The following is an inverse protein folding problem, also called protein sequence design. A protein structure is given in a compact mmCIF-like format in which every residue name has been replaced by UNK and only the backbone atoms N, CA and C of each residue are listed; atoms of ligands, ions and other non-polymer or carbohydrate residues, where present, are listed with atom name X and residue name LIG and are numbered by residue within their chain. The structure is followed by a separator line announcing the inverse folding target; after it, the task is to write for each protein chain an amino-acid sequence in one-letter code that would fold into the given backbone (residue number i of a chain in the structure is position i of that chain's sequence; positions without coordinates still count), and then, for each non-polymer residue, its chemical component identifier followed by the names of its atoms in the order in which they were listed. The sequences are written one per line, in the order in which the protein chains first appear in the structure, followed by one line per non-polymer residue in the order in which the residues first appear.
data_IF_350986748598
#
_entry.id   IF_350986748598
#
_cell.length_a   1.000
_cell.length_b   1.000
_cell.length_c   1.000
_cell.angle_alpha   90.00
_cell.angle_beta   90.00
_cell.angle_gamma   90.00
#
_symmetry.space_group_name_H-M   'P 1'
#
loop_
_entity.id
_entity.type
_entity.pdbx_description
1 polymer ?
#
# COMPACT_ATOMS: atom_id res chain seq x y z
N UNK A 1 9.50 -12.79 -19.06
CA UNK A 1 10.53 -11.73 -18.79
C UNK A 1 10.05 -11.50 -17.03
N UNK A 2 11.40 -12.05 -16.54
CA UNK A 2 12.00 -11.64 -15.21
C UNK A 2 12.28 -9.74 -14.78
N UNK A 3 11.16 -9.10 -14.67
CA UNK A 3 11.82 -7.70 -14.07
C UNK A 3 12.96 -7.61 -13.43
N UNK A 4 14.25 -7.47 -13.27
CA UNK A 4 15.18 -7.30 -12.72
C UNK A 4 15.12 -6.25 -11.54
N UNK A 5 14.47 -6.80 -10.51
CA UNK A 5 14.60 -5.76 -8.86
C UNK A 5 15.86 -5.00 -8.34
N UNK A 6 16.77 -5.77 -8.62
CA UNK A 6 18.00 -5.08 -8.14
C UNK A 6 18.56 -4.21 -9.08
N UNK A 7 18.64 -3.78 -10.42
CA UNK A 7 18.90 -2.80 -10.63
C UNK A 7 17.88 -1.33 -10.36
N UNK A 8 16.69 -1.64 -9.86
CA UNK A 8 15.44 -0.48 -10.38
C UNK A 8 15.21 0.03 -8.29
N UNK A 9 16.00 -0.32 -7.55
CA UNK A 9 16.43 -0.16 -5.88
C UNK A 9 17.29 1.15 -5.64
N UNK A 10 17.00 2.12 -5.93
CA UNK A 10 17.69 3.12 -5.87
C UNK A 10 19.28 2.79 -4.84
N UNK A 11 20.10 3.93 -5.40
CA UNK A 11 21.34 3.84 -4.63
C UNK A 11 21.42 4.38 -3.17
N UNK A 12 20.73 3.59 -2.16
CA UNK A 12 20.83 3.57 -0.64
C UNK A 12 22.23 3.89 -0.20
N UNK A 13 22.33 5.72 0.74
CA UNK A 13 23.88 5.66 0.95
C UNK A 13 23.97 5.21 2.39
N UNK A 14 23.57 4.26 2.83
CA UNK A 14 23.91 3.14 3.52
C UNK A 14 24.36 1.72 2.81
N UNK A 15 24.57 1.68 2.00
CA UNK A 15 24.54 -0.18 0.87
C UNK A 15 26.34 -0.12 1.72
N UNK A 16 26.93 0.79 1.84
CA UNK A 16 28.59 0.53 1.83
C UNK A 16 28.67 0.30 3.17
N UNK A 17 27.63 0.66 4.13
CA UNK A 17 28.00 -0.52 5.66
C UNK A 17 27.41 -1.66 6.30
N UNK A 18 26.31 -2.35 4.80
CA UNK A 18 26.41 -3.50 5.11
C UNK A 18 27.15 -4.72 4.53
N UNK A 19 27.27 -5.83 5.58
CA UNK A 19 28.15 -7.01 5.51
C UNK A 19 27.73 -8.30 4.31
N UNK A 20 26.41 -7.72 4.17
CA UNK A 20 25.98 -8.84 3.42
C UNK A 20 25.07 -8.36 2.79
N UNK A 21 25.39 -7.88 1.20
CA UNK A 21 24.36 -6.86 0.43
C UNK A 21 22.89 -7.91 -0.10
N UNK A 22 22.83 -9.05 0.72
CA UNK A 22 22.29 -9.63 -0.34
C UNK A 22 20.66 -10.83 0.42
N UNK A 23 20.83 -10.52 1.51
CA UNK A 23 19.43 -10.78 2.54
C UNK A 23 18.61 -9.97 2.82
N UNK A 24 18.03 -9.34 1.45
CA UNK A 24 16.52 -8.86 1.61
C UNK A 24 15.87 -10.27 1.65
N UNK A 25 14.24 -10.24 2.85
CA UNK A 25 13.73 -11.00 2.57
C UNK A 25 12.40 -10.88 1.49
N UNK A 26 12.73 -10.34 0.37
CA UNK A 26 11.46 -9.62 -0.49
C UNK A 26 10.20 -9.97 -0.08
N UNK A 27 9.81 -11.07 -0.05
CA UNK A 27 8.60 -11.24 1.06
C UNK A 27 7.79 -10.85 1.80
N UNK A 28 9.04 -10.29 2.95
CA UNK A 28 8.41 -9.60 4.01
C UNK A 28 8.25 -8.03 3.47
N UNK A 29 9.25 -7.67 2.67
CA UNK A 29 8.95 -5.88 2.53
C UNK A 29 8.37 -5.78 1.22
N UNK A 30 7.30 -6.97 0.22
CA UNK A 30 6.45 -6.99 -0.29
C UNK A 30 5.22 -6.31 0.53
N UNK A 31 5.03 -7.50 1.56
CA UNK A 31 4.24 -7.16 2.72
C UNK A 31 4.01 -6.08 2.80
N UNK A 32 4.92 -5.66 3.86
CA UNK A 32 5.19 -4.40 4.51
C UNK A 32 5.16 -3.24 3.61
N UNK A 33 5.40 -3.54 2.79
CA UNK A 33 5.02 -2.07 1.29
C UNK A 33 3.37 -2.28 1.41
N UNK A 34 3.13 -3.22 0.37
CA UNK A 34 1.95 -3.96 0.71
C UNK A 34 0.90 -3.47 1.64
N UNK A 35 1.05 -3.57 2.88
CA UNK A 35 0.00 -3.24 3.87
C UNK A 35 0.51 -1.82 4.27
N UNK A 36 1.20 -1.09 4.44
CA UNK A 36 1.54 0.40 4.16
C UNK A 36 0.67 0.93 3.52
N UNK A 37 0.96 1.06 1.95
CA UNK A 37 -0.19 1.13 0.93
C UNK A 37 -1.36 1.18 1.24
N UNK A 38 -1.90 -0.64 1.46
CA UNK A 38 -3.11 -0.30 1.58
C UNK A 38 -3.98 0.11 2.77
N UNK A 39 -3.47 0.02 4.33
CA UNK A 39 -3.72 0.50 5.13
C UNK A 39 -4.19 1.72 4.97
N UNK A 40 -3.22 2.48 4.65
CA UNK A 40 -3.55 4.24 4.38
C UNK A 40 -4.60 4.60 3.58
N UNK A 41 -4.27 4.18 2.36
CA UNK A 41 -5.93 4.27 1.38
C UNK A 41 -6.90 3.75 1.79
N UNK A 42 -7.00 2.87 2.60
CA UNK A 42 -8.44 2.13 3.41
C UNK A 42 -8.25 3.00 4.68
N UNK A 43 -7.71 4.23 4.76
CA UNK A 43 -7.73 4.76 6.31
C UNK A 43 -8.03 3.95 7.57
N UNK A 44 -7.57 2.85 7.23
CA UNK A 44 -7.40 1.78 8.60
C UNK A 44 -7.09 2.75 10.19
N UNK A 45 -7.72 2.53 11.01
CA UNK A 45 -7.63 3.43 12.51
C UNK A 45 -6.49 2.59 12.77
N UNK A 46 -5.28 2.71 13.41
CA UNK A 46 -4.19 2.57 13.88
C UNK A 46 -3.20 1.67 12.86
N UNK A 47 -3.26 1.49 11.58
CA UNK A 47 -2.35 1.09 10.71
C UNK A 47 -2.20 1.89 9.72
N UNK A 48 -2.83 2.83 9.18
CA UNK A 48 -2.86 4.36 7.99
C UNK A 48 -1.53 4.69 8.49
N UNK A 49 -0.05 5.08 7.63
CA UNK A 49 0.69 5.39 7.60
C UNK A 49 0.80 7.25 6.96
N UNK A 50 0.30 7.86 7.79
CA UNK A 50 -0.64 8.83 7.24
C UNK A 50 -0.27 10.09 8.83
N UNK A 51 0.34 9.99 9.62
CA UNK A 51 0.84 10.90 10.91
C UNK A 51 1.03 11.80 10.62
N UNK A 52 0.89 13.03 11.30
CA UNK A 52 1.61 14.34 11.21
C UNK A 52 2.82 15.11 10.86
N UNK A 53 4.06 14.37 11.54
CA UNK A 53 5.37 13.92 10.95
C UNK A 53 5.56 13.48 9.86
N UNK A 54 4.81 12.26 9.35
CA UNK A 54 5.35 11.72 8.13
C UNK A 54 4.56 13.49 6.84
N UNK A 55 3.82 13.73 7.35
CA UNK A 55 3.21 14.71 6.38
C UNK A 55 4.53 16.00 6.20
N UNK A 56 5.17 16.41 7.47
CA UNK A 56 6.17 17.17 7.60
C UNK A 56 7.07 16.31 6.50
N UNK A 57 7.74 15.53 7.34
CA UNK A 57 8.24 14.62 5.87
C UNK A 57 8.41 15.17 4.52
N UNK A 58 6.90 14.16 4.41
CA UNK A 58 6.42 14.55 2.82
C UNK A 58 6.68 16.36 2.12
N UNK A 59 6.35 17.24 3.07
CA UNK A 59 6.87 18.60 2.31
C UNK A 59 7.76 19.14 2.17
N UNK A 60 8.82 18.29 2.91
CA UNK A 60 10.56 18.55 2.94
C UNK A 60 11.09 17.90 1.91
N UNK A 61 10.59 16.15 1.50
CA UNK A 61 11.08 15.70 0.52
C UNK A 61 10.36 16.07 -0.72
N UNK A 62 9.36 16.29 -1.17
CA UNK A 62 8.08 16.34 -2.04
C UNK A 62 7.54 17.39 -2.62
N UNK A 63 7.74 18.29 -1.80
CA UNK A 63 7.30 20.10 -1.55
C UNK A 63 5.58 19.63 -1.87
N UNK A 64 5.12 18.89 -1.76
CA UNK A 64 3.01 18.59 -1.37
C UNK A 64 2.98 19.73 -0.58
N UNK A 65 2.13 20.83 -1.06
CA UNK A 65 1.02 21.46 -0.37
C UNK A 65 0.39 21.39 0.23
N UNK A 66 -0.39 20.32 -0.76
CA UNK A 66 -1.92 19.95 -0.35
C UNK A 66 -2.35 19.31 0.64
N UNK A 67 -1.14 18.51 1.19
CA UNK A 67 -0.99 17.56 2.73
C UNK A 67 -0.36 18.55 3.53
N UNK A 68 -0.65 19.94 3.50
CA UNK A 68 0.07 20.68 4.91
C UNK A 68 -0.96 20.30 6.66
N UNK A 69 -0.10 20.30 7.17
CA UNK A 69 -0.68 20.22 8.72
C UNK A 69 -0.93 21.60 8.98
N UNK A 70 -1.82 22.12 9.40
CA UNK A 70 -2.13 23.39 10.02
C UNK A 70 -1.83 23.33 11.40
N UNK A 71 -0.78 24.13 11.27
CA UNK A 71 0.12 24.24 12.89
C UNK A 71 -0.84 24.83 14.09
N UNK A 72 -2.15 25.85 13.33
CA UNK A 72 -2.88 26.42 14.31
C UNK A 72 -4.00 25.48 14.48
N UNK A 73 -4.37 24.15 14.34
CA UNK A 73 -5.41 23.01 14.17
C UNK A 73 -4.46 21.50 13.92
N UNK A 74 -3.77 21.48 14.57
CA UNK A 74 -3.37 20.00 14.79
C UNK A 74 -4.20 18.68 14.22
N UNK A 75 -5.86 18.85 14.99
CA UNK A 75 -6.29 17.88 14.95
C UNK A 75 -7.14 18.31 13.90
N UNK A 76 -7.09 19.16 12.85
CA UNK A 76 -8.26 19.69 11.56
C UNK A 76 -7.07 19.01 10.52
N UNK A 77 -6.64 17.49 10.57
CA UNK A 77 -5.78 17.25 9.30
C UNK A 77 -6.58 17.05 7.76
N UNK A 78 -6.69 17.75 6.93
CA UNK A 78 -7.31 17.22 5.75
C UNK A 78 -7.23 16.08 5.32
N UNK A 79 -8.45 15.22 5.39
CA UNK A 79 -8.53 13.95 4.44
C UNK A 79 -7.45 13.98 3.11
N UNK A 80 -6.55 12.99 3.19
CA UNK A 80 -5.28 12.84 2.12
C UNK A 80 -6.38 12.48 0.86
N UNK A 81 -5.62 13.17 -0.08
CA UNK A 81 -6.19 12.93 -1.32
C UNK A 81 -6.58 11.39 -1.83
N UNK A 82 -5.57 10.86 -1.54
CA UNK A 82 -5.35 9.29 -1.66
C UNK A 82 -6.17 8.43 -0.89
N UNK A 83 -6.59 8.79 0.31
CA UNK A 83 -7.76 8.51 0.96
C UNK A 83 -9.50 8.47 0.51
N UNK A 84 -9.44 6.90 0.15
CA UNK A 84 -10.78 5.93 -0.64
C UNK A 84 -11.97 6.95 0.44
N UNK A 85 -13.41 7.06 -0.58
CA UNK A 85 -14.30 7.47 0.20
C UNK A 85 -14.78 5.54 0.53
N UNK A 86 -16.10 5.54 1.59
CA UNK A 86 -16.54 4.39 1.86
C UNK A 86 -17.26 3.66 0.73
N UNK A 87 -17.93 4.22 -0.24
CA UNK A 87 -18.12 3.46 -1.91
C UNK A 87 -16.92 2.89 -2.22
N UNK A 88 -16.06 3.97 -2.75
CA UNK A 88 -14.48 3.06 -3.37
C UNK A 88 -14.04 1.86 -2.38
N UNK A 89 -13.96 2.02 -1.38
CA UNK A 89 -13.63 1.08 -0.51
C UNK A 89 -14.12 -0.37 -0.75
N UNK A 90 -15.92 -0.06 -0.72
CA UNK A 90 -16.90 -1.04 -1.06
C UNK A 90 -16.63 -1.62 -2.73
N UNK A 91 -16.14 -0.61 -3.07
CA UNK A 91 -15.73 -1.43 -4.66
C UNK A 91 -14.84 -2.25 -4.56
N UNK A 92 -13.45 -1.96 -4.44
CA UNK A 92 -12.11 -2.51 -4.21
C UNK A 92 -12.66 -3.88 -3.58
N UNK A 93 -13.23 -3.75 -2.01
CA UNK A 93 -13.69 -5.15 -1.45
C UNK A 93 -14.53 -6.15 -2.76
N UNK A 94 -15.34 -5.56 -3.08
CA UNK A 94 -16.35 -6.39 -3.73
C UNK A 94 -15.33 -6.94 -5.12
N UNK A 95 -14.77 -6.08 -5.65
CA UNK A 95 -13.77 -6.33 -6.65
C UNK A 95 -12.85 -7.81 -7.00
N UNK A 96 -12.14 -7.30 -5.34
CA UNK A 96 -11.45 -8.46 -4.84
C UNK A 96 -12.04 -9.73 -4.67
N UNK A 97 -12.93 -9.92 -4.24
CA UNK A 97 -13.92 -11.15 -3.38
C UNK A 97 -14.61 -11.92 -4.92
N UNK A 98 -14.58 -10.95 -5.96
CA UNK A 98 -14.86 -11.51 -7.63
C UNK A 98 -13.94 -12.01 -8.06
N UNK A 99 -12.23 -11.80 -7.62
CA UNK A 99 -11.33 -12.20 -8.36
C UNK A 99 -11.18 -13.61 -8.62
N UNK A 100 -11.58 -14.39 -9.36
CA UNK A 100 -11.18 -16.09 -9.84
C UNK A 100 -9.87 -16.00 -10.61
N UNK A 101 -8.66 -17.16 -10.29
CA UNK A 101 -7.64 -17.32 -10.56
C UNK A 101 -7.70 -18.39 -11.28
N UNK A 102 -7.31 -18.80 -12.70
CA UNK A 102 -6.97 -19.87 -13.29
C UNK A 102 -6.58 -20.96 -12.40
N UNK A 103 -7.13 -22.39 -12.49
CA UNK A 103 -6.55 -23.46 -11.43
C UNK A 103 -5.14 -23.61 -11.24
N UNK A 104 -4.66 -23.19 -10.14
CA UNK A 104 -3.30 -23.39 -9.52
C UNK A 104 -2.09 -21.96 -9.46
N UNK A 105 -3.06 -20.55 -10.07
CA UNK A 105 -2.74 -19.25 -9.73
C UNK A 105 -2.39 -18.56 -8.62
N UNK A 106 -3.62 -19.30 -8.15
CA UNK A 106 -4.05 -18.31 -6.54
C UNK A 106 -5.39 -18.91 -5.70
N UNK A 107 -5.68 -19.47 -4.90
CA UNK A 107 -7.06 -19.89 -4.14
C UNK A 107 -8.15 -18.60 -3.67
N UNK A 108 -9.01 -18.84 -3.75
CA UNK A 108 -10.35 -17.65 -3.63
C UNK A 108 -10.00 -16.81 -2.67
N UNK A 109 -10.19 -15.72 -3.05
CA UNK A 109 -9.36 -14.33 -2.60
C UNK A 109 -10.66 -13.87 -1.40
N UNK A 110 -12.01 -14.37 -2.10
CA UNK A 110 -13.29 -13.82 -1.00
C UNK A 110 -12.92 -14.19 0.67
N UNK A 111 -12.34 -14.92 0.76
CA UNK A 111 -12.52 -15.66 1.88
C UNK A 111 -11.47 -14.57 3.03
N UNK A 112 -10.56 -13.94 2.05
CA UNK A 112 -9.67 -12.79 2.33
C UNK A 112 -10.05 -11.89 3.11
N UNK A 113 -11.79 -11.37 2.38
CA UNK A 113 -12.25 -10.10 2.32
C UNK A 113 -13.25 -10.17 2.65
N UNK A 114 -13.15 -9.46 4.34
CA UNK A 114 -14.32 -8.98 5.01
C UNK A 114 -15.23 -7.63 4.51
N UNK A 115 -16.13 -7.55 3.91
CA UNK A 115 -17.24 -6.94 3.14
C UNK A 115 -17.76 -5.93 4.79
N UNK A 116 -17.74 -7.06 5.73
CA UNK A 116 -18.20 -5.48 7.04
C UNK A 116 -16.78 -4.62 7.22
N UNK A 117 -16.14 -4.76 7.43
CA UNK A 117 -14.94 -4.25 7.92
C UNK A 117 -14.43 -3.27 7.07
N UNK A 118 -14.68 -3.71 5.36
CA UNK A 118 -13.91 -3.56 4.72
C UNK A 118 -12.10 -3.62 4.44
N UNK A 119 -11.95 -4.69 5.49
CA UNK A 119 -10.57 -4.83 5.73
C UNK A 119 -10.61 -6.50 4.64
N UNK A 120 -9.14 -6.53 4.18
CA UNK A 120 -8.07 -7.96 4.20
C UNK A 120 -7.54 -8.87 5.45
N UNK A 121 -7.76 -9.88 5.45
CA UNK A 121 -7.14 -10.50 6.84
C UNK A 121 -7.08 -11.71 6.08
N UNK A 122 -5.92 -12.58 6.40
CA UNK A 122 -4.99 -14.13 6.03
C UNK A 122 -4.37 -14.30 5.28
N UNK A 123 -4.12 -12.75 4.09
CA UNK A 123 -3.58 -12.83 2.84
C UNK A 123 -2.68 -13.91 3.28
N UNK A 124 -1.82 -14.54 2.21
CA UNK A 124 -0.54 -15.50 2.23
C UNK A 124 0.28 -14.50 1.27
N UNK A 125 1.68 -14.61 1.73
CA UNK A 125 2.86 -13.95 0.83
C UNK A 125 2.59 -14.07 -0.31
N UNK A 126 2.87 -15.00 -1.38
CA UNK A 126 2.08 -14.82 -2.50
C UNK A 126 1.06 -14.18 -3.04
N UNK A 127 0.02 -13.50 -2.31
CA UNK A 127 -1.07 -12.70 -2.55
C UNK A 127 -0.84 -11.07 -2.78
N UNK A 128 0.22 -11.32 -1.45
CA UNK A 128 0.59 -10.04 -1.54
C UNK A 128 2.02 -9.18 -2.54
N UNK A 129 2.60 -9.96 -3.37
CA UNK A 129 3.06 -10.57 -4.43
C UNK A 129 2.48 -9.63 -5.65
N UNK A 130 1.86 -10.66 -5.94
CA UNK A 130 0.62 -10.53 -7.24
C UNK A 130 -0.26 -8.65 -7.07
N UNK A 131 -0.51 -8.64 -5.94
CA UNK A 131 -1.19 -7.55 -5.66
C UNK A 131 0.01 -6.55 -6.08
N UNK A 132 1.02 -6.19 -5.73
CA UNK A 132 1.70 -5.27 -5.88
C UNK A 132 1.79 -5.13 -6.81
N UNK A 133 2.53 -6.40 -7.79
CA UNK A 133 2.80 -6.10 -9.64
C UNK A 133 1.87 -6.07 -10.25
N UNK A 134 0.62 -6.91 -10.07
CA UNK A 134 -0.47 -6.94 -10.92
C UNK A 134 -1.86 -5.87 -10.70
N UNK A 135 -1.96 -5.85 -9.30
CA UNK A 135 -3.50 -4.95 -8.99
C UNK A 135 -3.34 -3.64 -8.20
N UNK A 136 -2.07 -3.60 -7.90
CA UNK A 136 -2.04 -1.54 -7.30
C UNK A 136 -2.57 -1.12 -8.33
N UNK A 137 -1.71 -1.06 -9.40
CA UNK A 137 -1.76 -0.32 -10.77
C UNK A 137 -3.19 -0.09 -11.09
N UNK A 138 -4.14 -1.56 -11.26
CA UNK A 138 -5.16 -1.51 -11.96
C UNK A 138 -6.06 -1.31 -11.39
N UNK A 139 -6.51 -1.76 -9.74
CA UNK A 139 -6.91 -1.03 -8.36
C UNK A 139 -7.16 0.37 -8.11
N UNK A 140 -6.01 1.13 -8.53
CA UNK A 140 -6.14 2.37 -7.99
C UNK A 140 -6.10 3.76 -9.88
N UNK A 141 -6.06 3.18 -11.18
CA UNK A 141 -5.65 3.79 -11.93
C UNK A 141 -6.93 4.34 -12.12
N UNK A 142 -8.05 4.04 -11.84
CA UNK A 142 -9.40 5.15 -11.42
C UNK A 142 -9.92 5.63 -10.91
N UNK A 143 -8.90 5.38 -9.65
CA UNK A 143 -9.43 6.17 -7.90
C UNK A 143 -9.17 6.74 -7.81
N UNK A 144 -7.47 7.56 -7.70
CA UNK A 144 -6.91 8.37 -7.21
C UNK A 144 -6.33 9.27 -9.02
N UNK A 145 -6.45 10.38 -8.46
CA UNK A 145 -6.65 11.89 -9.59
C UNK A 145 -5.63 11.50 -10.10
#
# INVERSE_FOLDING_TARGET
MQMDWAQRMFPMPYRGTHLIRHNLDVMYIEKNVFDNIFNTMMDIKNKKKNNPSQRKDLKIIYNQSELEVDERRPNVMRKAVYTLTKEQKRRICEWISHLNFFYGYASNLARCVGMKELRMRGLKSHYFHIFMHKFIPIAFREMLP
#
